data_IF_620746121970
#
_entry.id   IF_620746121970
#
_cell.length_a   1.000
_cell.length_b   1.000
_cell.length_c   1.000
_cell.angle_alpha   90.00
_cell.angle_beta   90.00
_cell.angle_gamma   90.00
#
_symmetry.space_group_name_H-M   'P 1'
#
loop_
_entity.id
_entity.type
_entity.pdbx_description
1 polymer ?
#
# COMPACT_ATOMS: atom_id res chain seq x y z
N UNK A 1 -16.94 6.97 1.31
CA UNK A 1 -15.75 7.60 1.29
C UNK A 1 -14.96 7.53 -0.13
N UNK A 2 -14.58 8.71 -1.25
CA UNK A 2 -13.87 8.74 -1.87
C UNK A 2 -12.15 9.29 -1.63
N UNK A 3 -11.86 8.28 -1.84
CA UNK A 3 -9.90 8.84 -1.97
C UNK A 3 -9.95 9.20 -3.65
N UNK A 4 -9.28 10.95 -3.02
CA UNK A 4 -8.62 11.27 -4.45
C UNK A 4 -7.25 11.58 -5.02
N UNK A 5 -6.86 11.22 -3.95
CA UNK A 5 -5.53 10.57 -4.52
C UNK A 5 -5.05 9.66 -4.42
N UNK A 6 -3.59 8.90 -5.00
CA UNK A 6 -2.86 7.60 -5.08
C UNK A 6 -1.50 7.78 -4.91
N UNK A 7 -1.00 7.10 -4.60
CA UNK A 7 0.49 6.60 -4.46
C UNK A 7 0.76 5.44 -4.81
N UNK A 8 1.99 5.08 -5.62
CA UNK A 8 2.52 3.43 -6.22
C UNK A 8 3.55 3.48 -5.27
N UNK A 9 4.14 2.12 -4.22
CA UNK A 9 5.34 2.00 -3.72
C UNK A 9 6.02 0.91 -4.97
N UNK A 10 7.30 0.92 -5.12
CA UNK A 10 8.12 -0.71 -5.68
C UNK A 10 8.68 -0.66 -4.73
N UNK A 11 9.38 -1.75 -3.79
CA UNK A 11 10.35 -2.09 -3.05
C UNK A 11 11.82 -2.51 -4.35
N UNK A 12 12.74 -2.49 -3.77
CA UNK A 12 13.94 -3.21 -4.28
C UNK A 12 13.14 -4.43 -4.18
N UNK A 13 12.92 -5.43 -5.62
CA UNK A 13 11.95 -6.34 -5.72
C UNK A 13 12.61 -7.33 -6.21
N UNK A 14 13.04 -8.06 -5.68
CA UNK A 14 13.24 -9.87 -5.91
C UNK A 14 11.97 -10.81 -5.22
N UNK A 15 10.80 -9.86 -4.49
CA UNK A 15 9.75 -10.48 -3.96
C UNK A 15 8.58 -10.05 -5.13
N UNK A 16 8.53 -9.26 -6.17
CA UNK A 16 7.49 -8.80 -7.08
C UNK A 16 6.15 -8.19 -5.87
N UNK A 17 6.30 -7.56 -4.92
CA UNK A 17 5.72 -6.51 -4.55
C UNK A 17 5.21 -5.18 -4.79
N UNK A 18 4.29 -5.00 -5.42
CA UNK A 18 3.44 -3.48 -5.49
C UNK A 18 2.86 -3.01 -4.47
N UNK A 19 3.42 -1.97 -3.69
CA UNK A 19 2.26 -1.46 -2.84
C UNK A 19 1.64 0.04 -3.90
N UNK A 20 -0.10 0.15 -3.22
CA UNK A 20 -0.57 1.37 -3.96
C UNK A 20 -1.62 1.86 -2.46
N UNK A 21 -1.63 3.10 -2.42
CA UNK A 21 -2.02 3.60 -1.49
C UNK A 21 -2.72 4.84 -1.77
N UNK A 22 -4.08 4.87 -1.40
CA UNK A 22 -5.08 5.76 -2.11
C UNK A 22 -5.56 6.61 -0.75
N UNK A 23 -5.74 7.78 -0.95
CA UNK A 23 -6.12 9.06 0.62
C UNK A 23 -6.81 9.67 0.01
N UNK A 24 -7.88 10.57 0.86
CA UNK A 24 -8.22 11.47 0.67
C UNK A 24 -7.85 12.99 1.57
N UNK A 25 -7.19 14.22 1.01
CA UNK A 25 -6.90 14.97 1.80
C UNK A 25 -7.27 15.43 3.05
N UNK A 26 -8.65 15.76 2.81
CA UNK A 26 -9.78 16.17 3.76
C UNK A 26 -10.38 15.59 4.87
N UNK A 27 -11.31 14.56 4.17
CA UNK A 27 -11.77 13.60 4.67
C UNK A 27 -10.59 12.70 5.20
N UNK A 28 -10.36 12.29 6.13
CA UNK A 28 -9.62 11.31 6.87
C UNK A 28 -9.55 9.71 6.80
N UNK A 29 -9.02 9.48 5.63
CA UNK A 29 -8.70 7.74 5.42
C UNK A 29 -7.64 7.64 4.10
N UNK A 30 -7.39 6.39 4.36
CA UNK A 30 -6.66 5.68 3.49
C UNK A 30 -7.31 4.57 3.02
N UNK A 31 -6.56 3.81 1.55
CA UNK A 31 -6.68 2.37 1.51
C UNK A 31 -5.35 2.11 0.64
N UNK A 32 -5.06 1.13 1.70
CA UNK A 32 -4.02 0.29 0.91
C UNK A 32 -4.24 -0.77 0.89
N UNK A 33 -3.67 -1.01 -0.60
CA UNK A 33 -4.07 -2.58 -1.54
C UNK A 33 -2.20 -2.83 -1.89
N UNK A 34 -2.26 -4.17 -2.17
CA UNK A 34 -0.92 -4.61 -2.52
C UNK A 34 -1.13 -5.25 -3.90
N UNK A 35 -0.34 -5.69 -4.85
CA UNK A 35 -0.61 -6.26 -6.09
C UNK A 35 0.70 -7.38 -6.08
N UNK A 36 0.48 -8.49 -6.96
CA UNK A 36 1.76 -8.96 -7.34
C UNK A 36 2.64 -8.88 -8.46
N UNK A 37 3.63 -9.00 -9.01
CA UNK A 37 4.50 -8.99 -9.90
C UNK A 37 3.95 -8.95 -11.28
N UNK A 38 2.49 -9.79 -11.37
CA UNK A 38 1.89 -9.31 -12.71
C UNK A 38 0.70 -8.40 -12.55
N UNK A 39 0.89 -7.47 -11.53
CA UNK A 39 -0.56 -6.39 -11.10
C UNK A 39 -1.44 -6.74 -11.23
N UNK A 40 -1.59 -8.20 -10.92
CA UNK A 40 -2.90 -8.83 -10.03
C UNK A 40 -3.41 -8.97 -8.58
N UNK A 41 -4.30 -8.79 -8.23
CA UNK A 41 -4.72 -8.27 -6.96
C UNK A 41 -5.13 -9.77 -5.87
N UNK A 42 -3.25 -10.48 -5.79
CA UNK A 42 -3.31 -12.06 -5.57
C UNK A 42 -3.55 -12.74 -4.66
N UNK A 43 -3.72 -11.60 -3.07
CA UNK A 43 -4.18 -11.65 -2.26
C UNK A 43 -3.84 -10.69 -1.61
N UNK A 44 -4.58 -9.52 -1.21
CA UNK A 44 -4.27 -8.38 -0.39
C UNK A 44 -4.93 -8.05 0.69
N UNK A 45 -3.92 -7.64 1.74
CA UNK A 45 -5.07 -6.72 3.06
C UNK A 45 -5.04 -5.69 2.56
N UNK A 46 -6.18 -5.04 2.21
CA UNK A 46 -7.31 -4.02 2.00
C UNK A 46 -7.26 -3.51 3.51
N UNK A 47 -6.44 -2.44 4.13
CA UNK A 47 -6.93 -2.39 5.71
C UNK A 47 -7.54 -0.55 5.02
N UNK A 48 -8.90 0.12 5.37
CA UNK A 48 -8.41 1.38 5.61
C UNK A 48 -7.94 1.68 7.24
N UNK A 49 -7.84 3.21 7.36
CA UNK A 49 -8.05 3.26 8.03
C UNK A 49 -7.64 4.92 7.91
N UNK A 50 -8.28 5.08 9.53
CA UNK A 50 -8.71 6.71 9.70
C UNK A 50 -7.88 7.47 9.59
N UNK A 51 -7.18 7.68 9.51
CA UNK A 51 -6.19 9.44 10.02
C UNK A 51 -4.39 9.08 9.62
N UNK A 52 -4.03 9.59 8.69
CA UNK A 52 -2.52 10.02 8.52
C UNK A 52 -2.11 11.39 8.78
N UNK A 53 -1.34 11.81 8.85
CA UNK A 53 -0.59 13.49 8.85
C UNK A 53 -0.93 14.35 7.61
N UNK A 54 -1.13 15.56 7.60
CA UNK A 54 -1.16 16.42 6.42
C UNK A 54 -0.52 16.11 5.09
N UNK A 55 0.50 15.44 5.28
CA UNK A 55 1.92 15.28 3.91
C UNK A 55 1.84 14.05 3.84
N UNK A 56 1.08 13.47 3.03
CA UNK A 56 1.74 12.08 1.78
C UNK A 56 2.79 11.97 1.33
N UNK A 57 4.00 12.98 1.87
CA UNK A 57 5.26 12.51 1.54
C UNK A 57 5.68 10.87 1.36
N UNK A 58 6.78 10.54 1.07
CA UNK A 58 7.51 9.24 1.33
C UNK A 58 7.50 8.30 2.97
N UNK A 59 7.58 9.11 3.84
CA UNK A 59 7.82 9.34 4.87
C UNK A 59 6.14 8.91 5.61
N UNK A 60 5.48 9.69 5.02
CA UNK A 60 4.07 9.69 5.25
C UNK A 60 3.28 8.24 4.79
N UNK A 61 3.41 7.74 3.42
CA UNK A 61 2.88 6.90 2.98
C UNK A 61 3.68 5.33 3.37
N UNK A 62 5.25 4.91 3.53
CA UNK A 62 5.64 4.29 4.70
C UNK A 62 5.01 3.54 6.20
N UNK A 63 4.47 4.95 6.39
CA UNK A 63 3.76 4.89 7.60
C UNK A 63 2.15 4.52 7.31
N UNK A 64 1.91 4.95 6.03
CA UNK A 64 0.65 4.08 5.87
C UNK A 64 0.46 2.48 5.90
N UNK A 65 1.75 1.92 5.51
CA UNK A 65 1.64 0.79 4.85
C UNK A 65 2.62 -0.27 6.67
N UNK A 66 3.19 0.47 7.25
CA UNK A 66 3.38 -0.22 8.40
C UNK A 66 2.32 -0.34 9.10
N UNK A 67 1.39 0.78 9.55
CA UNK A 67 0.02 1.11 10.02
C UNK A 67 -1.06 -0.01 9.58
N UNK A 68 -1.15 -0.43 8.54
CA UNK A 68 -1.99 -1.00 7.60
C UNK A 68 -1.43 -2.68 7.99
N UNK A 69 -0.31 -2.98 8.09
CA UNK A 69 -0.28 -4.56 8.29
C UNK A 69 0.68 -4.66 9.23
N UNK A 70 0.97 -3.62 10.58
CA UNK A 70 1.68 -4.22 11.72
C UNK A 70 1.47 -5.07 12.59
N UNK A 71 0.17 -5.16 12.87
CA UNK A 71 -0.33 -6.48 13.58
C UNK A 71 -0.31 -7.63 13.33
N UNK A 72 -0.58 -7.57 11.79
CA UNK A 72 -0.39 -8.86 10.68
C UNK A 72 1.12 -8.97 10.96
N UNK A 73 1.69 -8.31 10.68
CA UNK A 73 3.49 -8.93 10.72
C UNK A 73 3.85 -9.55 12.25
N UNK A 74 3.04 -8.56 13.08
CA UNK A 74 3.35 -8.92 14.49
C UNK A 74 2.70 -10.59 15.21
N UNK A 75 1.43 -10.75 14.60
CA UNK A 75 0.50 -12.25 14.38
C UNK A 75 1.16 -13.31 13.90
N UNK A 76 2.64 -13.07 12.40
CA UNK A 76 3.06 -13.93 11.73
C UNK A 76 4.24 -14.19 12.44
N UNK A 77 4.58 -13.14 13.31
CA UNK A 77 6.07 -12.87 13.93
C UNK A 77 7.44 -13.77 13.27
N UNK A 78 8.38 -14.38 13.48
CA UNK A 78 9.59 -14.91 12.92
C UNK A 78 9.70 -16.11 12.50
N UNK A 79 8.20 -16.26 11.49
CA UNK A 79 8.19 -17.60 11.09
C UNK A 79 9.23 -17.92 9.85
N UNK A 80 9.75 -18.96 9.27
CA UNK A 80 10.77 -19.08 8.64
C UNK A 80 9.93 -18.87 7.12
N UNK A 81 8.88 -18.78 7.20
CA UNK A 81 8.15 -19.16 5.61
C UNK A 81 7.20 -17.40 5.60
N UNK A 82 7.59 -16.03 6.64
CA UNK A 82 6.90 -15.36 6.71
C UNK A 82 7.74 -14.19 5.29
N UNK A 83 8.57 -14.29 4.51
CA UNK A 83 8.35 -13.97 2.85
C UNK A 83 7.32 -14.09 2.40
N UNK A 84 7.10 -15.64 2.58
CA UNK A 84 5.59 -15.33 1.13
C UNK A 84 4.56 -14.95 1.72
N UNK A 85 4.31 -14.16 2.60
CA UNK A 85 3.19 -13.14 2.90
C UNK A 85 3.42 -12.40 2.77
N UNK A 86 2.69 -11.45 1.10
CA UNK A 86 2.90 -10.22 0.59
C UNK A 86 2.87 -9.19 1.69
N UNK A 87 1.76 -8.82 2.66
CA UNK A 87 2.01 -7.98 3.40
C UNK A 87 2.97 -8.03 4.62
N UNK A 88 3.91 -9.17 4.85
CA UNK A 88 4.75 -9.30 5.74
C UNK A 88 6.64 -8.55 5.27
N UNK A 89 6.27 -8.88 3.46
CA UNK A 89 7.01 -8.16 2.92
C UNK A 89 6.91 -6.84 2.87
N UNK A 90 6.04 -6.22 2.17
CA UNK A 90 5.19 -4.79 2.21
C UNK A 90 5.93 -4.26 3.70
N UNK A 91 5.24 -4.66 4.87
CA UNK A 91 5.64 -4.11 6.03
C UNK A 91 7.11 -3.76 6.04
N UNK A 92 7.85 -5.00 6.03
CA UNK A 92 9.42 -5.22 5.89
C UNK A 92 10.35 -3.71 4.87
N UNK A 93 9.83 -3.59 3.76
CA UNK A 93 9.69 -2.55 2.74
C UNK A 93 10.01 -1.29 3.23
N UNK A 94 8.31 -1.27 4.11
CA UNK A 94 7.89 0.28 4.57
C UNK A 94 9.19 0.58 5.85
N UNK A 95 9.36 -0.36 6.58
CA UNK A 95 10.04 -0.42 7.87
C UNK A 95 11.40 0.34 7.47
N UNK A 96 12.24 -0.60 6.37
CA UNK A 96 13.25 -0.12 6.03
C UNK A 96 13.47 1.14 5.10
N UNK A 97 12.16 2.15 4.46
CA UNK A 97 12.53 3.25 3.93
C UNK A 97 12.52 2.35 2.21
N UNK A 98 12.61 0.61 1.71
CA UNK A 98 12.87 0.67 0.73
C UNK A 98 11.92 0.73 0.02
N UNK A 99 10.51 1.25 0.28
CA UNK A 99 10.09 1.39 -0.73
C UNK A 99 10.27 2.57 -1.78
N UNK A 100 10.48 2.64 -3.08
CA UNK A 100 10.57 3.84 -3.84
C UNK A 100 8.93 4.52 -4.56
N UNK A 101 8.61 5.44 -3.91
CA UNK A 101 7.31 5.59 -4.10
C UNK A 101 7.61 6.55 -5.56
N UNK A 102 6.23 6.27 -6.38
CA UNK A 102 6.23 7.00 -7.21
C UNK A 102 4.22 7.53 -7.46
N UNK A 103 4.21 8.61 -8.00
CA UNK A 103 2.76 8.74 -9.05
C UNK A 103 1.73 9.31 -7.56
N UNK A 104 2.54 10.47 -6.59
CA UNK A 104 1.79 10.75 -5.50
C UNK A 104 0.94 11.85 -6.43
N UNK A 105 -0.08 12.02 -6.79
CA UNK A 105 -1.36 12.37 -7.88
C UNK A 105 -2.94 12.43 -7.35
N UNK A 106 -3.09 13.35 -7.75
CA UNK A 106 -4.92 13.44 -7.56
C UNK A 106 -5.23 12.34 -9.03
N UNK A 107 -6.26 11.51 -8.60
CA UNK A 107 -6.87 10.47 -9.18
C UNK A 107 -7.99 10.99 -9.46
N UNK A 108 -9.07 11.06 -10.89
CA UNK A 108 -9.98 11.35 -11.02
C UNK A 108 -10.95 10.18 -11.11
N UNK A 109 -12.26 10.25 -10.75
CA UNK A 109 -13.30 9.11 -10.87
C UNK A 109 -13.04 8.33 -11.98
N UNK A 110 -12.59 9.05 -13.16
CA UNK A 110 -12.40 8.12 -14.60
C UNK A 110 -11.04 7.24 -14.34
N UNK A 111 -9.95 7.85 -14.16
CA UNK A 111 -8.89 7.12 -14.05
C UNK A 111 -9.13 5.76 -12.92
N UNK A 112 -9.64 6.17 -11.24
CA UNK A 112 -10.30 4.94 -10.42
C UNK A 112 -10.75 4.01 -11.49
N UNK A 113 -11.91 4.46 -12.25
CA UNK A 113 -12.88 3.29 -12.60
C UNK A 113 -11.62 2.50 -13.86
N UNK A 114 -10.37 3.18 -14.47
CA UNK A 114 -10.26 2.21 -15.23
C UNK A 114 -8.92 1.22 -14.74
N UNK A 115 -8.66 1.25 -13.51
CA UNK A 115 -7.56 0.98 -12.89
C UNK A 115 -8.05 -0.26 -11.92
N UNK A 116 -9.45 0.06 -11.38
CA UNK A 116 -10.80 -1.10 -10.94
C UNK A 116 -11.11 -2.45 -11.70
N UNK A 117 -10.77 -1.51 -13.12
CA UNK A 117 -11.34 -2.43 -14.29
C UNK A 117 -10.17 -3.22 -15.43
N UNK A 118 -8.67 -2.80 -14.94
CA UNK A 118 -7.63 -3.55 -15.54
C UNK A 118 -7.34 -4.92 -13.72
N UNK A 119 -7.61 -4.63 -12.89
CA UNK A 119 -7.44 -5.37 -12.17
C UNK A 119 -8.48 -6.29 -11.31
N UNK A 120 -9.25 -6.60 -12.46
CA UNK A 120 -10.48 -7.28 -12.39
C UNK A 120 -10.95 -8.05 -13.64
#
# INVERSE_FOLDING_TARGET
MTYTHMAVGDGPNTFGVTAVVEWHPIEGGYRVSLLDANGELHTAATRELDHLPEDPGPAGLNRAVLRAFGDLRRLIGDRDDWWTEAPCVAYELADHDDFVWFACCTVDRRTRDLIERLGA
#
